data_IF_662399360513
#
_entry.id   IF_662399360513
#
_cell.length_a   1.000
_cell.length_b   1.000
_cell.length_c   1.000
_cell.angle_alpha   90.00
_cell.angle_beta   90.00
_cell.angle_gamma   90.00
#
_symmetry.space_group_name_H-M   'P 1'
#
loop_
_entity.id
_entity.type
_entity.pdbx_description
1 polymer ?
#
# COMPACT_ATOMS: atom_id res chain seq x y z
N UNK A 1 9.34 8.10 -3.86
CA UNK A 1 7.95 8.32 -3.11
C UNK A 1 7.11 10.14 -3.28
N UNK A 2 6.63 10.07 -3.54
CA UNK A 2 5.59 11.64 -3.55
C UNK A 2 6.27 12.18 -2.28
N UNK A 3 6.71 13.46 -2.13
CA UNK A 3 6.96 14.48 -1.31
C UNK A 3 5.99 14.04 0.32
N UNK A 4 6.70 14.02 1.23
CA UNK A 4 5.58 13.25 2.29
C UNK A 4 4.86 14.87 2.82
N UNK A 5 4.30 15.21 2.22
CA UNK A 5 3.48 16.66 1.72
C UNK A 5 1.91 16.01 2.12
N UNK A 6 1.81 16.12 3.67
CA UNK A 6 -0.13 15.69 4.02
C UNK A 6 -0.30 16.44 3.66
N UNK A 7 -1.36 16.03 2.59
CA UNK A 7 -2.33 16.53 1.95
C UNK A 7 -3.09 16.11 0.92
N UNK A 8 -4.25 15.18 1.11
CA UNK A 8 -5.17 14.86 0.01
C UNK A 8 -5.04 14.17 -1.43
N UNK A 9 -3.96 13.73 -1.16
CA UNK A 9 -3.45 12.95 -2.02
C UNK A 9 -3.81 11.51 -2.44
N UNK A 10 -4.22 10.87 -3.29
CA UNK A 10 -4.13 9.25 -2.89
C UNK A 10 -3.56 8.36 -4.50
N UNK A 11 -2.64 7.51 -4.42
CA UNK A 11 -2.10 6.74 -5.42
C UNK A 11 -3.37 5.61 -6.31
N UNK A 12 -3.43 5.53 -7.46
CA UNK A 12 -4.37 4.46 -7.92
C UNK A 12 -3.01 3.88 -8.57
N UNK A 13 -2.67 2.55 -8.14
CA UNK A 13 -2.32 1.41 -8.87
C UNK A 13 -2.79 0.04 -8.64
N UNK A 14 -3.10 -0.63 -9.59
CA UNK A 14 -3.44 -2.42 -10.11
C UNK A 14 -4.83 -1.57 -9.21
N UNK A 15 -5.66 -0.96 -9.16
CA UNK A 15 -6.96 -1.01 -8.25
C UNK A 15 -7.36 -0.54 -7.18
N UNK A 16 -5.99 -0.50 -6.76
CA UNK A 16 -5.75 0.03 -5.36
C UNK A 16 -5.20 1.69 -5.01
N UNK A 17 -5.84 2.38 -3.80
CA UNK A 17 -5.66 3.68 -3.77
C UNK A 17 -4.81 3.91 -2.35
N UNK A 18 -3.76 4.66 -2.36
CA UNK A 18 -2.81 4.63 -0.89
C UNK A 18 -2.76 5.97 -0.77
N UNK A 19 -2.58 5.62 0.54
CA UNK A 19 -2.38 6.92 1.48
C UNK A 19 -0.62 6.70 1.70
N UNK A 20 -0.12 7.68 1.97
CA UNK A 20 1.14 7.18 3.01
C UNK A 20 1.69 8.24 4.23
N UNK A 21 0.57 7.12 5.31
CA UNK A 21 0.85 7.78 6.71
C UNK A 21 2.32 7.44 7.00
N UNK A 22 2.71 8.32 8.58
CA UNK A 22 3.96 8.09 8.89
C UNK A 22 3.77 6.65 9.92
N UNK A 23 4.46 5.96 10.36
CA UNK A 23 4.28 4.46 10.24
C UNK A 23 3.77 4.51 11.91
N UNK A 24 4.13 5.46 12.30
CA UNK A 24 4.15 5.50 13.82
C UNK A 24 2.90 5.88 14.09
N UNK A 25 2.02 7.03 13.30
CA UNK A 25 0.22 7.22 13.12
C UNK A 25 -0.26 5.79 12.97
N UNK A 26 0.14 4.29 12.60
CA UNK A 26 -0.71 3.35 12.00
C UNK A 26 -0.26 2.30 13.00
N UNK A 27 -1.65 1.49 13.57
CA UNK A 27 -1.73 0.43 14.51
C UNK A 27 -2.27 -0.66 13.68
N UNK A 28 -1.79 -2.00 13.52
CA UNK A 28 -2.53 -2.95 12.90
C UNK A 28 -2.70 -3.46 13.84
N UNK A 29 -4.19 -3.81 13.96
CA UNK A 29 -5.59 -5.09 14.98
C UNK A 29 -5.84 -5.79 14.14
N UNK A 30 -5.69 -6.76 14.25
CA UNK A 30 -6.13 -8.33 13.66
C UNK A 30 -7.03 -9.23 14.38
N UNK A 31 -7.90 -9.72 14.07
CA UNK A 31 -8.52 -10.44 14.66
C UNK A 31 -7.64 -11.75 15.31
N UNK A 32 -6.64 -12.43 14.45
CA UNK A 32 -5.37 -13.55 15.26
C UNK A 32 -4.39 -12.90 14.14
N UNK A 33 -3.46 -13.42 14.63
CA UNK A 33 -1.74 -13.68 14.01
C UNK A 33 -2.18 -13.74 12.45
N UNK A 34 -2.72 -14.73 12.09
CA UNK A 34 -2.69 -15.71 11.18
C UNK A 34 -3.05 -14.62 10.09
N UNK A 35 -4.32 -13.75 10.15
CA UNK A 35 -5.33 -12.99 9.61
C UNK A 35 -4.73 -12.03 8.65
N UNK A 36 -3.47 -11.87 8.57
CA UNK A 36 -2.52 -10.95 8.58
C UNK A 36 -1.24 -12.09 7.12
N UNK A 37 -1.56 -12.39 5.60
CA UNK A 37 -0.35 -12.82 5.41
C UNK A 37 0.70 -11.71 4.65
N UNK A 38 2.03 -12.08 4.52
CA UNK A 38 2.67 -11.16 3.79
C UNK A 38 3.49 -11.72 3.09
N UNK A 39 3.71 -11.30 1.55
CA UNK A 39 4.34 -11.28 0.38
C UNK A 39 5.66 -10.25 0.44
N UNK A 40 7.11 -10.77 0.09
CA UNK A 40 8.01 -9.99 -0.21
C UNK A 40 8.49 -9.76 -1.35
N UNK A 41 8.17 -8.65 -1.92
CA UNK A 41 8.46 -8.46 -4.06
C UNK A 41 9.79 -8.65 -3.99
N UNK A 42 10.30 -8.63 -5.10
CA UNK A 42 11.86 -8.49 -5.78
C UNK A 42 12.74 -7.69 -5.03
N UNK A 43 12.22 -6.51 -5.21
CA UNK A 43 12.26 -4.93 -4.84
C UNK A 43 12.54 -5.04 -2.73
N UNK A 44 12.45 -6.20 -1.89
CA UNK A 44 12.07 -5.78 -0.71
C UNK A 44 10.66 -5.47 0.01
N UNK A 45 9.53 -5.24 -0.86
CA UNK A 45 8.36 -4.14 -0.23
C UNK A 45 7.80 -5.53 0.53
N UNK A 46 7.33 -5.52 1.31
CA UNK A 46 6.85 -6.43 2.23
C UNK A 46 5.11 -5.99 1.63
N UNK A 47 4.16 -6.95 0.78
CA UNK A 47 2.47 -6.67 0.46
C UNK A 47 1.91 -7.48 1.58
N UNK A 48 1.18 -6.68 2.15
CA UNK A 48 0.28 -7.46 3.58
C UNK A 48 -1.05 -7.12 3.11
N UNK A 49 -1.53 -8.68 3.10
CA UNK A 49 -2.99 -8.90 2.74
C UNK A 49 -4.03 -9.66 3.55
N UNK A 50 -5.05 -9.43 3.28
CA UNK A 50 -5.64 -10.62 4.33
C UNK A 50 -5.91 -11.93 4.10
N UNK A 51 -5.40 -13.02 4.79
CA UNK A 51 -5.49 -14.36 4.11
C UNK A 51 -6.75 -14.93 4.26
N UNK A 52 -7.73 -14.48 4.01
CA UNK A 52 -9.52 -14.87 3.83
C UNK A 52 -9.71 -14.24 2.46
N UNK A 53 -9.53 -12.88 2.27
CA UNK A 53 -10.15 -12.22 1.40
C UNK A 53 -9.51 -12.00 0.12
N UNK A 54 -7.66 -12.67 0.43
CA UNK A 54 -6.63 -11.76 -0.58
C UNK A 54 -6.68 -10.07 -0.46
N UNK A 55 -7.24 -9.52 -0.12
CA UNK A 55 -7.43 -7.97 -0.37
C UNK A 55 -6.04 -7.68 0.05
N UNK A 56 -5.22 -6.10 -0.51
CA UNK A 56 -4.31 -5.72 0.15
C UNK A 56 -4.57 -4.62 0.59
N UNK A 57 -4.08 -4.47 2.20
CA UNK A 57 -4.44 -3.55 3.06
C UNK A 57 -3.17 -2.55 3.00
N UNK A 58 -1.71 -3.01 3.30
CA UNK A 58 -0.78 -2.27 3.56
C UNK A 58 0.38 -2.76 2.59
N UNK A 59 1.04 -1.76 2.21
CA UNK A 59 2.82 -2.15 1.66
C UNK A 59 3.69 -1.38 2.31
N UNK A 60 4.34 -2.48 2.76
CA UNK A 60 5.49 -2.16 3.54
C UNK A 60 6.69 -1.56 2.69
N UNK A 61 7.39 -0.60 2.80
CA UNK A 61 9.15 -0.36 1.92
C UNK A 61 9.78 -0.41 3.12
N UNK A 62 10.82 -1.52 3.37
CA UNK A 62 12.10 -1.34 4.51
C UNK A 62 12.54 -0.16 4.54
N UNK A 63 13.03 0.01 5.62
CA UNK A 63 13.54 1.34 5.79
C UNK A 63 13.37 3.10 5.37
N UNK A 64 11.50 2.98 4.73
CA UNK A 64 10.76 4.39 4.76
C UNK A 64 10.18 4.70 6.11
N UNK A 65 9.95 6.08 6.37
CA UNK A 65 9.05 6.16 7.49
C UNK A 65 7.81 6.12 7.58
N UNK A 66 7.36 5.86 5.94
CA UNK A 66 5.93 5.62 5.99
C UNK A 66 5.03 4.37 5.13
N UNK A 67 4.23 4.14 5.43
CA UNK A 67 3.33 3.12 5.32
C UNK A 67 2.52 3.43 4.10
N UNK A 68 2.37 2.46 2.78
CA UNK A 68 1.38 2.55 1.89
C UNK A 68 0.11 1.93 2.75
N UNK A 69 -1.03 2.72 2.87
CA UNK A 69 -2.67 1.92 3.30
C UNK A 69 -3.48 2.08 2.10
N UNK A 70 -4.13 0.85 2.04
CA UNK A 70 -4.96 1.15 0.99
C UNK A 70 -6.42 2.01 1.55
N UNK A 71 -6.64 3.09 1.31
CA UNK A 71 -7.76 3.89 1.43
C UNK A 71 -9.04 3.52 1.57
N UNK A 72 -9.21 2.60 0.43
CA UNK A 72 -10.62 1.94 0.38
C UNK A 72 -11.41 1.10 1.26
N UNK A 73 -9.99 0.43 2.01
CA UNK A 73 -10.11 -0.19 3.53
C UNK A 73 -10.66 0.69 4.56
N UNK A 74 -10.33 1.73 4.73
CA UNK A 74 -10.70 2.73 5.70
C UNK A 74 -12.18 2.91 6.07
N UNK A 75 -12.65 3.12 7.06
CA UNK A 75 -14.28 3.41 7.33
C UNK A 75 -14.09 5.32 7.79
N UNK A 76 -14.70 5.96 7.19
CA UNK A 76 -15.67 6.97 7.28
C UNK A 76 -14.70 7.70 6.43
N UNK A 77 -14.04 7.70 5.48
CA UNK A 77 -13.47 8.14 4.28
C UNK A 77 -14.44 8.07 3.23
N UNK A 78 -14.86 9.68 3.00
CA UNK A 78 -15.26 9.81 1.74
C UNK A 78 -13.96 9.82 0.45
N UNK A 79 -14.12 9.25 -0.42
CA UNK A 79 -13.29 9.12 -1.58
C UNK A 79 -13.06 10.10 -2.33
N UNK A 80 -14.39 10.68 -2.76
CA UNK A 80 -14.96 11.99 -3.67
C UNK A 80 -14.13 13.11 -3.69
N UNK A 81 -13.93 13.42 -2.52
CA UNK A 81 -13.36 14.82 -2.12
C UNK A 81 -11.33 14.66 -2.55
N UNK A 82 -11.08 13.27 -2.60
CA UNK A 82 -9.86 13.43 -2.82
C UNK A 82 -8.95 13.17 -4.10
N UNK A 83 -8.17 13.71 -4.38
CA UNK A 83 -7.31 13.76 -5.70
C UNK A 83 -6.57 12.95 -5.87
N UNK A 84 -6.70 12.37 -6.81
CA UNK A 84 -6.00 10.68 -7.26
C UNK A 84 -5.24 10.83 -8.64
N UNK A 85 -3.89 10.66 -8.40
CA UNK A 85 -3.15 10.44 -9.14
C UNK A 85 -2.45 9.33 -9.46
N UNK A 86 -2.50 9.02 -10.86
CA UNK A 86 -2.28 7.54 -11.22
C UNK A 86 -0.48 7.24 -10.90
N UNK A 87 -0.81 6.43 -10.75
CA UNK A 87 0.87 5.67 -10.82
C UNK A 87 1.29 4.37 -11.02
N UNK A 88 1.77 4.31 -12.05
CA UNK A 88 2.33 2.61 -12.49
C UNK A 88 3.70 2.57 -11.59
N UNK A 89 3.26 1.32 -11.17
CA UNK A 89 4.46 0.54 -10.24
C UNK A 89 5.04 -0.13 -11.66
N UNK A 90 5.02 -0.64 -11.98
CA UNK A 90 5.42 -1.49 -13.46
C UNK A 90 6.27 -0.50 -14.00
N UNK A 91 6.16 0.81 -14.42
CA UNK A 91 6.73 1.26 -15.62
C UNK A 91 7.96 1.99 -14.76
N UNK A 92 8.27 2.01 -13.01
CA UNK A 92 9.13 2.34 -12.23
C UNK A 92 10.28 1.50 -12.10
N UNK A 93 10.74 0.17 -12.59
CA UNK A 93 11.45 -0.18 -12.51
C UNK A 93 11.86 -1.61 -13.50
N UNK A 94 12.72 -2.64 -12.70
CA UNK A 94 12.86 -3.60 -13.53
C UNK A 94 11.93 -4.36 -14.06
N UNK A 95 11.53 -4.43 -15.39
CA UNK A 95 10.75 -5.68 -15.66
C UNK A 95 10.99 -6.95 -15.27
N UNK A 96 9.76 -7.72 -15.35
CA UNK A 96 10.01 -9.45 -15.32
C UNK A 96 10.51 -9.81 -16.41
N UNK A 97 11.71 -10.62 -16.00
CA UNK A 97 12.71 -11.45 -17.02
C UNK A 97 12.15 -12.68 -16.54
N UNK A 98 11.44 -14.11 -17.65
CA UNK A 98 10.95 -15.33 -17.93
C UNK A 98 13.11 -15.52 -17.62
N UNK A 99 12.55 -16.76 -16.25
CA UNK A 99 13.95 -17.71 -16.32
C UNK A 99 13.83 -18.46 -17.49
N UNK A 100 15.77 -18.88 -17.77
CA UNK A 100 15.37 -20.07 -19.13
C UNK A 100 15.19 -20.93 -18.60
#
# INVERSE_FOLDING_TARGET
>A
MPDGSGGKRILLNNGMLWIYPARDNIKVIAASPDSLTSYIMKRGNAQKFCSTCGINIINDVPGDDVLCVNVRLLRGIDLKDMECEKFDGFANGEKYVVPE
#
